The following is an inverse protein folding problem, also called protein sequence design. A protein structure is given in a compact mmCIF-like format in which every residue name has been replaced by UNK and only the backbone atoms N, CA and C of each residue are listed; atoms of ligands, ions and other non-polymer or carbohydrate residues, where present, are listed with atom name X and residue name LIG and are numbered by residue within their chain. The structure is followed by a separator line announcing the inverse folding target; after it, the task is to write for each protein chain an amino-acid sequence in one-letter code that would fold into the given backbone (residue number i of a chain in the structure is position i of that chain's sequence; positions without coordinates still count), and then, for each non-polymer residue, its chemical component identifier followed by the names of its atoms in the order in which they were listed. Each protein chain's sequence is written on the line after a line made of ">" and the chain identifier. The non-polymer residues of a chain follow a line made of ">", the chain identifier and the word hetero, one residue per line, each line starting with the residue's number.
data_IF_674281725890
#
_entry.id   IF_674281725890
#
_cell.length_a   1.000
_cell.length_b   1.000
_cell.length_c   1.000
_cell.angle_alpha   90.00
_cell.angle_beta   90.00
_cell.angle_gamma   90.00
#
_symmetry.space_group_name_H-M   'P 1'
#
loop_
_entity.id
_entity.type
_entity.pdbx_description
1 polymer ?
#
# COMPACT_ATOMS: atom_id res chain seq x y z
N UNK A 1 -2.10 -22.54 -28.78
CA UNK A 1 -2.58 -22.20 -27.67
C UNK A 1 -1.96 -22.50 -26.18
N UNK A 2 -1.55 -21.24 -26.01
CA UNK A 2 -0.78 -21.19 -24.71
C UNK A 2 0.59 -20.15 -24.52
N UNK A 3 0.12 -19.26 -23.60
CA UNK A 3 0.56 -17.99 -23.14
C UNK A 3 2.19 -18.44 -22.33
N UNK A 4 3.01 -17.96 -22.98
CA UNK A 4 4.30 -17.37 -21.82
C UNK A 4 4.81 -15.90 -22.18
N UNK A 5 4.00 -15.09 -21.27
CA UNK A 5 4.31 -13.87 -20.66
C UNK A 5 5.09 -13.86 -19.80
N UNK A 6 6.57 -14.21 -19.99
CA UNK A 6 7.95 -14.00 -18.82
C UNK A 6 8.38 -12.51 -18.80
N UNK A 7 7.77 -11.28 -18.67
CA UNK A 7 7.83 -10.24 -18.68
C UNK A 7 8.85 -9.61 -17.31
N UNK A 8 10.37 -9.54 -18.27
CA UNK A 8 11.70 -9.28 -18.05
C UNK A 8 10.87 -7.83 -16.22
N UNK A 9 11.43 -8.29 -15.07
CA UNK A 9 11.41 -7.02 -13.92
C UNK A 9 11.70 -5.56 -14.37
N UNK A 10 11.87 -5.09 -15.64
CA UNK A 10 12.87 -3.61 -15.57
C UNK A 10 12.33 -2.73 -16.54
N UNK A 11 11.35 -3.05 -17.11
CA UNK A 11 11.03 -2.21 -17.51
C UNK A 11 9.44 -1.77 -17.79
N UNK A 12 9.05 -1.74 -16.32
CA UNK A 12 7.70 -1.76 -16.01
C UNK A 12 7.37 -0.28 -15.20
N UNK A 13 8.36 0.35 -15.50
CA UNK A 13 8.59 2.06 -14.51
C UNK A 13 7.89 2.37 -14.38
N UNK A 14 6.59 3.38 -13.79
CA UNK A 14 6.19 4.80 -13.66
C UNK A 14 4.24 4.08 -14.39
N UNK A 15 4.42 3.42 -15.42
CA UNK A 15 2.89 3.25 -16.25
C UNK A 15 2.17 2.37 -15.19
N UNK A 16 2.68 1.25 -14.46
CA UNK A 16 1.82 0.33 -13.96
C UNK A 16 1.72 0.50 -12.44
N UNK A 17 2.83 1.15 -12.15
CA UNK A 17 2.73 1.89 -10.88
C UNK A 17 1.36 2.88 -10.88
N UNK A 18 1.20 3.60 -11.23
CA UNK A 18 -0.26 4.70 -11.04
C UNK A 18 -1.29 3.61 -11.54
N UNK A 19 -1.58 2.72 -12.01
CA UNK A 19 -2.75 2.07 -11.98
C UNK A 19 -3.01 0.80 -10.41
N UNK A 20 -1.54 0.39 -9.40
CA UNK A 20 -1.55 0.17 -8.93
C UNK A 20 -2.04 0.90 -7.56
N UNK A 21 -1.57 1.75 -7.89
CA UNK A 21 -1.93 3.07 -6.24
C UNK A 21 -3.18 3.61 -6.80
N UNK A 22 -4.01 3.56 -7.72
CA UNK A 22 -5.54 3.99 -7.58
C UNK A 22 -6.57 2.78 -6.89
N UNK A 23 -5.91 1.67 -7.36
CA UNK A 23 -6.80 0.23 -6.17
C UNK A 23 -6.36 0.16 -5.20
N UNK A 24 -5.12 0.78 -4.08
CA UNK A 24 -4.81 1.37 -3.17
C UNK A 24 -5.96 2.06 -1.76
N UNK A 25 -6.49 3.10 -2.84
CA UNK A 25 -7.37 3.73 -2.11
C UNK A 25 -8.60 3.43 -1.93
N UNK A 26 -8.59 4.02 -0.70
CA UNK A 26 -9.88 3.56 0.09
C UNK A 26 -9.89 2.14 0.62
N UNK A 27 -8.82 1.58 0.63
CA UNK A 27 -8.33 -0.13 1.37
C UNK A 27 -7.76 0.52 2.91
N UNK A 28 -8.40 -0.83 3.55
CA UNK A 28 -8.52 -0.73 4.80
C UNK A 28 -6.96 -1.31 5.03
N UNK A 29 -6.14 -0.40 6.08
CA UNK A 29 -4.79 -0.40 6.26
C UNK A 29 -4.95 -1.24 8.07
N UNK A 30 -4.27 -2.17 7.88
CA UNK A 30 -4.32 -3.46 9.04
C UNK A 30 -2.91 -3.65 10.05
N UNK A 31 -2.57 -3.45 10.76
CA UNK A 31 -1.46 -3.64 11.27
C UNK A 31 -1.45 -5.02 11.58
N UNK A 32 0.18 -5.78 11.88
CA UNK A 32 0.31 -7.59 12.13
C UNK A 32 -0.23 -7.56 13.68
N UNK A 33 -1.22 -6.86 14.57
CA UNK A 33 -1.42 -6.88 15.88
C UNK A 33 -3.02 -6.89 15.54
N UNK A 34 -3.86 -6.78 14.51
CA UNK A 34 -5.16 -6.60 13.94
C UNK A 34 -5.53 -5.17 14.32
N UNK A 35 -4.83 -4.14 14.62
CA UNK A 35 -5.14 -2.96 14.52
C UNK A 35 -5.40 -2.05 13.35
N UNK A 36 -6.49 -1.49 12.79
CA UNK A 36 -6.72 -0.60 11.88
C UNK A 36 -6.39 0.56 12.23
N UNK A 37 -5.22 0.59 11.40
CA UNK A 37 -4.43 1.56 11.23
C UNK A 37 -5.35 3.19 10.57
N UNK A 38 -6.16 2.65 9.73
CA UNK A 38 -7.35 3.59 8.95
C UNK A 38 -7.28 3.31 7.28
N UNK A 39 -7.51 4.30 6.73
CA UNK A 39 -7.66 4.19 5.09
C UNK A 39 -7.00 4.99 4.52
N UNK A 40 -6.42 4.20 3.23
CA UNK A 40 -5.84 4.81 2.37
C UNK A 40 -6.30 6.36 1.82
N UNK A 41 -5.95 7.39 1.89
CA UNK A 41 -6.32 8.30 1.35
C UNK A 41 -5.75 8.82 0.18
N UNK A 42 -3.92 8.48 -0.13
CA UNK A 42 -3.17 9.01 -0.92
C UNK A 42 -2.24 8.11 -1.30
N UNK A 43 -1.11 8.62 -2.36
CA UNK A 43 0.02 8.32 -1.91
C UNK A 43 1.24 9.76 -1.98
N UNK A 44 2.16 9.42 -1.46
CA UNK A 44 3.02 10.42 -1.25
C UNK A 44 4.34 9.97 -1.97
N UNK A 45 4.94 10.53 -3.23
CA UNK A 45 6.15 10.21 -3.87
C UNK A 45 6.90 11.31 -3.05
N UNK A 46 7.97 10.88 -2.41
CA UNK A 46 9.38 11.27 -1.80
C UNK A 46 10.07 11.52 -2.39
N UNK A 47 10.46 10.63 -3.99
CA UNK A 47 11.47 10.44 -4.99
C UNK A 47 12.46 9.11 -4.16
N UNK A 48 12.22 8.81 -3.48
CA UNK A 48 13.30 7.48 -2.42
C UNK A 48 12.26 6.16 -2.76
N UNK A 49 11.00 6.49 -2.03
CA UNK A 49 10.47 5.46 -2.00
C UNK A 49 8.82 6.17 -1.83
N UNK A 50 7.74 5.22 -1.65
CA UNK A 50 6.32 6.28 -1.76
C UNK A 50 5.82 6.09 -0.71
N UNK A 51 4.88 7.03 -0.01
CA UNK A 51 4.38 6.78 1.23
C UNK A 51 2.41 6.85 1.51
N UNK A 52 2.70 6.25 1.60
CA UNK A 52 0.70 5.62 2.03
C UNK A 52 0.66 6.77 2.87
N UNK A 53 -0.57 7.41 2.29
CA UNK A 53 -1.05 8.24 3.39
C UNK A 53 -2.07 7.57 3.79
N UNK A 54 -2.59 7.19 5.15
CA UNK A 54 -2.97 6.69 5.82
C UNK A 54 -4.03 7.64 6.93
N UNK A 55 -5.20 7.53 6.83
CA UNK A 55 -6.32 8.66 7.28
C UNK A 55 -7.27 7.44 8.48
N UNK A 56 -7.28 7.55 9.64
CA UNK A 56 -8.20 7.09 10.70
C UNK A 56 -9.15 7.96 10.92
N UNK A 57 -10.48 8.25 10.02
CA UNK A 57 -11.81 8.87 10.73
C UNK A 57 -12.43 8.63 11.64
N UNK A 58 -11.77 7.41 12.63
CA UNK A 58 -12.01 7.30 14.24
C UNK A 58 -11.53 7.93 15.17
N UNK A 59 -10.21 8.30 15.05
CA UNK A 59 -8.61 8.93 15.56
C UNK A 59 -8.78 10.17 15.19
N UNK A 60 -9.39 10.50 14.14
CA UNK A 60 -8.41 12.06 13.18
C UNK A 60 -7.05 11.41 13.05
N UNK A 61 -6.43 10.74 13.12
CA UNK A 61 -5.49 10.14 13.28
C UNK A 61 -5.00 9.90 11.68
N UNK A 62 -3.76 10.67 11.05
CA UNK A 62 -3.27 10.27 9.83
C UNK A 62 -1.78 9.68 10.11
N UNK A 63 -1.47 8.76 9.56
CA UNK A 63 -0.15 7.87 9.02
C UNK A 63 0.74 7.78 7.85
N UNK A 64 1.51 8.06 8.16
CA UNK A 64 2.89 8.32 6.85
C UNK A 64 3.23 6.90 6.34
N UNK A 65 2.44 5.67 5.84
CA UNK A 65 3.52 4.51 6.17
C UNK A 65 3.88 4.27 4.74
N UNK A 66 5.43 4.46 4.77
CA UNK A 66 6.29 3.72 3.66
C UNK A 66 5.90 2.58 3.12
N UNK A 67 5.51 2.79 1.37
CA UNK A 67 5.04 1.48 0.51
C UNK A 67 6.76 0.75 0.71
N UNK A 68 7.41 0.00 1.41
CA UNK A 68 8.17 -0.81 1.00
C UNK A 68 7.98 -2.08 1.58
N UNK A 69 7.67 -2.94 0.09
CA UNK A 69 7.28 -4.37 -0.12
C UNK A 69 8.11 -5.43 0.71
N UNK A 70 7.92 -6.29 1.28
CA UNK A 70 8.09 -7.63 1.67
C UNK A 70 9.11 -6.50 3.09
N UNK A 71 8.73 -5.44 3.57
CA UNK A 71 9.53 -4.78 4.90
C UNK A 71 8.04 -4.37 5.68
N UNK A 72 7.55 -3.28 5.38
CA UNK A 72 6.38 -2.35 6.03
C UNK A 72 5.31 -3.33 5.51
N UNK A 73 4.70 -3.12 4.27
CA UNK A 73 3.43 -4.17 3.48
C UNK A 73 3.98 -5.20 3.22
N UNK A 74 3.40 -6.11 4.12
CA UNK A 74 3.15 -7.75 4.20
C UNK A 74 2.34 -8.37 3.48
N UNK A 75 1.27 -7.90 2.62
CA UNK A 75 -0.28 -8.42 2.43
C UNK A 75 -0.65 -7.32 1.54
N UNK A 76 -1.06 -7.65 0.25
CA UNK A 76 -2.04 -6.41 0.26
C UNK A 76 -3.57 -7.15 -0.53
N UNK A 77 -4.24 -7.51 0.00
CA UNK A 77 -5.61 -8.22 -0.33
C UNK A 77 -6.96 -7.13 -0.88
N UNK A 78 -6.83 -7.33 -2.38
CA UNK A 78 -7.82 -6.12 -3.50
C UNK A 78 -9.12 -6.97 -3.47
N UNK A 79 -9.51 -8.56 -2.85
CA UNK A 79 -10.48 -8.51 -3.05
C UNK A 79 -11.64 -8.23 -1.66
N UNK A 80 -10.64 -8.32 -0.48
CA UNK A 80 -10.98 -7.53 0.55
C UNK A 80 -11.17 -6.22 0.74
N UNK A 81 -10.06 -5.73 0.18
CA UNK A 81 -9.88 -4.11 0.18
C UNK A 81 -8.83 -4.17 1.41
N UNK A 82 -8.12 -4.65 1.83
CA UNK A 82 -7.09 -4.56 2.73
C UNK A 82 -5.84 -4.54 2.71
N UNK A 83 -4.99 -3.88 3.35
CA UNK A 83 -3.52 -4.04 3.12
C UNK A 83 -2.86 -4.60 4.79
N UNK A 84 -2.50 -5.40 4.84
CA UNK A 84 -1.36 -5.73 5.99
C UNK A 84 0.02 -5.54 6.14
N UNK A 85 -0.13 -4.10 6.71
CA UNK A 85 1.81 -3.58 6.97
C UNK A 85 2.35 -3.92 8.69
N UNK A 86 3.35 -4.16 8.86
CA UNK A 86 4.24 -3.91 9.86
C UNK A 86 4.46 -2.49 10.65
N UNK A 87 3.14 -2.13 10.81
CA UNK A 87 3.39 -0.25 10.83
C UNK A 87 3.00 -0.05 12.37
N UNK A 88 3.47 0.45 13.38
CA UNK A 88 2.80 0.76 14.57
C UNK A 88 2.22 2.05 14.52
N UNK A 89 1.07 2.05 15.79
CA UNK A 89 0.87 3.15 15.81
C UNK A 89 1.50 4.97 16.36
N UNK A 90 2.67 4.04 16.99
CA UNK A 90 3.45 4.93 18.02
C UNK A 90 4.82 5.31 17.46
N UNK A 91 4.94 5.18 16.02
CA UNK A 91 5.93 5.76 15.15
C UNK A 91 5.78 7.54 14.51
#
# INVERSE_FOLDING_TARGET
>A
IGMSLAIKKSQLNAAQDEYFWSDLIDMVVINQQGVELGQVKGLIETGANDVLQVVNTNDKTEYLVPFVPEVIVLNVDKSAGRIDVDWQRDY
#
